data_IF_032825290571
#
_entry.id   IF_032825290571
#
_cell.length_a   1.000
_cell.length_b   1.000
_cell.length_c   1.000
_cell.angle_alpha   90.00
_cell.angle_beta   90.00
_cell.angle_gamma   90.00
#
_symmetry.space_group_name_H-M   'P 1'
#
loop_
_entity.id
_entity.type
_entity.pdbx_description
1 polymer ?
#
# COMPACT_ATOMS: atom_id res chain seq x y z
N UNK A 1 0.50 -10.91 12.36
CA UNK A 1 0.71 -9.91 12.93
C UNK A 1 1.74 -9.56 13.54
N UNK A 2 3.24 -8.98 12.77
CA UNK A 2 3.98 -9.02 14.10
C UNK A 2 4.19 -7.38 15.03
N UNK A 3 3.74 -7.79 16.28
CA UNK A 3 4.42 -6.68 17.57
C UNK A 3 5.54 -6.54 17.81
N UNK A 4 5.81 -4.97 17.52
CA UNK A 4 6.95 -4.57 18.39
C UNK A 4 6.67 -3.25 19.04
N UNK A 5 7.66 -2.40 19.26
CA UNK A 5 6.99 -1.16 19.58
C UNK A 5 7.03 -0.40 17.81
N UNK A 6 7.98 -0.41 17.09
CA UNK A 6 7.90 0.41 15.73
C UNK A 6 6.48 -0.60 15.08
N UNK A 7 6.10 -1.36 15.10
CA UNK A 7 5.22 -1.50 14.81
C UNK A 7 3.81 -1.62 15.25
N UNK A 8 3.73 -1.60 16.56
CA UNK A 8 2.54 -1.10 17.29
C UNK A 8 2.44 0.97 17.04
N UNK A 9 3.32 1.55 16.94
CA UNK A 9 3.49 2.46 16.86
C UNK A 9 3.11 3.01 15.48
N UNK A 10 3.08 2.25 14.08
CA UNK A 10 2.59 2.20 13.04
C UNK A 10 1.18 2.08 12.87
N UNK A 11 0.97 1.10 13.47
CA UNK A 11 -0.74 0.58 13.53
C UNK A 11 -1.56 1.97 14.18
N UNK A 12 -1.18 2.62 15.41
CA UNK A 12 -1.68 3.71 15.75
C UNK A 12 -1.56 5.04 15.04
N UNK A 13 -0.41 5.08 14.11
CA UNK A 13 -0.28 6.29 13.15
C UNK A 13 -1.37 6.26 11.99
N UNK A 14 -1.38 4.72 11.81
CA UNK A 14 -2.20 4.62 9.88
C UNK A 14 -3.52 4.78 10.44
N UNK A 15 -3.90 3.94 11.96
CA UNK A 15 -5.16 4.24 12.27
C UNK A 15 -5.93 5.81 12.84
N UNK A 16 -5.07 6.50 13.14
CA UNK A 16 -4.97 7.83 13.11
C UNK A 16 -5.24 8.34 11.82
N UNK A 17 -4.17 8.52 10.99
CA UNK A 17 -4.19 8.89 9.45
C UNK A 17 -5.85 8.87 8.34
N UNK A 18 -5.82 7.66 8.75
CA UNK A 18 -7.14 7.01 7.65
C UNK A 18 -8.35 6.91 8.55
N UNK A 19 -8.34 7.70 9.51
CA UNK A 19 -9.93 7.97 10.59
C UNK A 19 -10.47 8.61 9.55
N UNK A 20 -11.76 8.14 9.16
CA UNK A 20 -12.86 8.40 8.60
C UNK A 20 -12.76 8.29 7.24
N UNK A 21 -11.92 7.45 6.72
CA UNK A 21 -11.83 7.14 5.15
C UNK A 21 -12.44 5.89 5.29
N UNK A 22 -13.29 5.62 4.38
CA UNK A 22 -13.78 4.43 3.77
C UNK A 22 -13.45 3.61 2.82
N UNK A 23 -13.55 2.26 2.34
CA UNK A 23 -13.18 2.27 0.95
C UNK A 23 -14.63 2.33 0.15
N UNK A 24 -14.45 1.55 -0.97
CA UNK A 24 -15.63 1.57 -1.91
C UNK A 24 -16.86 0.43 -1.55
N UNK A 25 -16.57 0.12 -0.51
CA UNK A 25 -17.78 -0.79 -0.05
C UNK A 25 -17.86 -0.42 1.72
N UNK A 26 -17.70 0.58 1.50
CA UNK A 26 -18.15 1.58 3.01
C UNK A 26 -17.60 0.72 3.93
N UNK A 27 -16.38 0.04 3.99
CA UNK A 27 -15.55 -0.31 5.00
C UNK A 27 -14.31 0.14 5.44
N UNK A 28 -13.97 0.25 6.81
CA UNK A 28 -13.01 1.58 6.90
C UNK A 28 -11.71 1.32 6.17
N UNK A 29 -10.99 2.35 5.95
CA UNK A 29 -9.88 1.67 5.54
C UNK A 29 -8.73 1.43 5.88
N UNK A 30 -8.29 1.32 6.83
CA UNK A 30 -7.43 1.51 7.91
C UNK A 30 -7.22 -0.67 7.55
N UNK A 31 -8.56 -0.94 7.44
CA UNK A 31 -8.20 -2.45 7.35
C UNK A 31 -7.92 -2.44 6.32
N UNK A 32 -7.21 -2.30 4.95
CA UNK A 32 -6.27 -2.33 3.85
C UNK A 32 -5.14 -2.48 3.80
N UNK A 33 -4.15 -1.35 4.54
CA UNK A 33 -3.02 -1.56 5.28
C UNK A 33 -2.99 -2.74 6.60
N UNK A 34 -3.72 -2.58 7.33
CA UNK A 34 -3.39 -3.29 8.31
C UNK A 34 -3.55 -5.07 7.54
N UNK A 35 -4.91 -5.36 6.57
CA UNK A 35 -4.40 -6.72 6.11
C UNK A 35 -2.95 -6.90 5.10
N UNK A 36 -2.65 -6.06 4.73
CA UNK A 36 -1.13 -6.44 4.50
C UNK A 36 -0.44 -6.38 4.76
N UNK A 37 -0.32 -5.69 6.54
CA UNK A 37 0.39 -5.84 7.42
C UNK A 37 0.66 -7.04 7.89
N UNK A 38 -0.18 -8.07 8.29
CA UNK A 38 -0.41 -8.98 8.62
C UNK A 38 0.20 -10.14 7.66
N UNK A 39 0.50 -10.43 6.47
CA UNK A 39 0.79 -11.44 5.12
C UNK A 39 2.53 -10.97 5.66
N UNK A 40 3.31 -10.23 6.27
CA UNK A 40 4.31 -9.63 6.32
C UNK A 40 4.84 -10.58 7.35
N UNK A 41 6.06 -10.81 7.30
CA UNK A 41 7.06 -11.67 7.99
C UNK A 41 8.32 -11.18 8.30
N UNK A 42 8.71 -9.65 8.57
CA UNK A 42 9.37 -9.31 9.32
C UNK A 42 9.16 -7.47 9.45
N UNK A 43 9.47 -7.24 10.59
CA UNK A 43 9.08 -6.25 10.92
C UNK A 43 9.32 -4.72 10.53
N UNK A 44 10.32 -4.36 9.74
CA UNK A 44 10.18 -3.65 8.24
C UNK A 44 8.72 -3.42 7.52
N UNK A 45 8.90 -4.62 6.72
CA UNK A 45 7.89 -4.77 5.81
C UNK A 45 6.36 -4.81 6.20
N UNK A 46 6.31 -4.98 7.87
CA UNK A 46 5.23 -5.22 8.31
C UNK A 46 5.00 -3.37 8.68
N UNK A 47 5.95 -2.77 9.13
CA UNK A 47 5.56 -1.24 9.47
C UNK A 47 5.62 -0.43 8.01
N UNK A 48 6.37 -1.01 6.73
CA UNK A 48 6.04 -0.42 5.73
C UNK A 48 4.64 -0.68 5.04
N UNK A 49 3.90 -1.53 5.06
CA UNK A 49 2.68 -2.41 5.11
C UNK A 49 1.40 -1.04 5.87
N UNK A 50 2.01 -0.91 6.65
CA UNK A 50 0.73 -0.13 7.53
C UNK A 50 1.20 1.27 7.49
N UNK A 51 2.00 1.67 6.86
CA UNK A 51 1.99 3.26 6.39
C UNK A 51 2.67 3.31 5.09
N UNK A 52 1.99 2.53 3.97
CA UNK A 52 2.77 2.89 3.07
C UNK A 52 1.41 3.88 1.85
N UNK A 53 -0.07 4.13 2.46
CA UNK A 53 -0.95 4.72 1.88
C UNK A 53 -0.80 6.22 2.52
N UNK A 54 -0.10 6.03 3.49
CA UNK A 54 -0.34 7.07 4.55
C UNK A 54 -0.24 9.27 3.62
N UNK A 55 0.96 8.71 3.40
CA UNK A 55 1.62 9.98 2.93
C UNK A 55 0.42 10.47 1.09
N UNK A 56 0.56 9.37 0.22
CA UNK A 56 -0.58 9.55 -0.43
C UNK A 56 -1.61 9.78 -0.86
N UNK A 57 -2.11 9.43 0.42
CA UNK A 57 -3.92 9.54 1.21
C UNK A 57 -5.03 10.41 2.39
N UNK A 58 -3.76 10.78 2.88
CA UNK A 58 -3.94 11.50 3.80
C UNK A 58 -3.26 12.85 4.39
N UNK A 59 -3.21 13.72 4.98
CA UNK A 59 -2.82 15.00 5.25
C UNK A 59 -1.27 14.77 5.69
N UNK A 60 -0.64 13.67 6.43
CA UNK A 60 0.18 13.28 6.77
C UNK A 60 1.39 13.37 5.64
N UNK A 61 2.69 13.85 5.80
CA UNK A 61 3.43 13.85 5.11
C UNK A 61 4.55 13.27 5.59
N UNK A 62 5.78 12.96 4.45
CA UNK A 62 6.77 12.17 4.21
C UNK A 62 7.59 12.66 5.77
N UNK A 63 7.45 14.30 5.83
CA UNK A 63 8.46 14.74 6.55
C UNK A 63 8.04 13.84 8.20
N UNK A 64 6.46 14.16 8.64
CA UNK A 64 5.74 13.70 9.55
C UNK A 64 6.55 12.40 9.88
N UNK A 65 6.51 11.19 9.00
CA UNK A 65 6.77 9.83 9.36
C UNK A 65 8.81 9.91 9.78
N UNK A 66 9.07 10.43 8.70
CA UNK A 66 10.76 10.67 9.37
C UNK A 66 11.07 11.19 10.47
N UNK A 67 9.90 11.80 11.01
CA UNK A 67 10.53 12.40 12.90
C UNK A 67 9.84 11.11 13.99
N UNK A 68 9.47 9.82 13.04
CA UNK A 68 9.12 9.02 13.80
C UNK A 68 9.26 7.87 13.26
N UNK A 69 9.98 7.71 12.24
CA UNK A 69 10.73 6.08 11.91
C UNK A 69 11.44 6.06 11.11
N UNK A 70 12.24 5.04 11.35
CA UNK A 70 13.64 4.88 10.59
C UNK A 70 13.70 5.61 8.61
N UNK A 71 14.71 5.67 8.75
CA UNK A 71 14.91 5.90 7.13
C UNK A 71 14.72 5.23 5.96
N UNK A 72 15.03 3.33 6.91
CA UNK A 72 14.67 2.45 5.83
C UNK A 72 13.16 1.88 5.49
N UNK A 73 12.42 2.72 6.98
CA UNK A 73 10.86 3.09 6.20
C UNK A 73 10.32 3.89 5.78
N UNK A 74 10.87 4.85 6.21
CA UNK A 74 10.64 6.03 5.41
C UNK A 74 11.06 6.17 3.48
N UNK A 75 11.99 5.74 3.35
CA UNK A 75 12.95 5.48 2.14
C UNK A 75 11.45 4.58 1.51
N UNK A 76 11.34 3.48 1.74
CA UNK A 76 10.34 2.56 1.07
C UNK A 76 8.83 3.14 1.12
N UNK A 77 8.55 3.60 2.14
CA UNK A 77 7.28 4.70 1.69
C UNK A 77 7.12 5.50 1.07
N UNK A 78 7.94 5.89 0.21
CA UNK A 78 8.60 7.49 -0.18
C UNK A 78 8.02 6.77 -1.33
N UNK A 79 9.09 5.85 -1.94
CA UNK A 79 8.74 4.97 -2.83
C UNK A 79 7.41 4.45 -3.58
N UNK A 80 6.73 4.22 -2.39
CA UNK A 80 5.18 3.20 -2.79
C UNK A 80 4.55 4.61 -3.02
N UNK A 81 4.92 5.74 -2.20
CA UNK A 81 4.03 6.98 -2.71
C UNK A 81 3.83 7.31 -4.11
N UNK A 82 2.59 7.04 -5.12
CA UNK A 82 2.56 7.50 -6.14
C UNK A 82 2.00 8.96 -6.26
N UNK A 83 2.43 9.96 -7.13
CA UNK A 83 2.05 11.53 -7.51
C UNK A 83 0.69 11.89 -7.91
N UNK A 84 0.34 10.58 -8.91
CA UNK A 84 -1.34 10.75 -9.54
C UNK A 84 -0.97 10.98 -11.10
N UNK A 85 0.19 11.71 -11.32
CA UNK A 85 0.17 12.18 -12.41
C UNK A 85 1.06 11.70 -13.51
N UNK A 86 2.66 10.65 -12.87
CA UNK A 86 3.35 10.51 -13.73
C UNK A 86 3.04 8.96 -14.37
N UNK A 87 4.03 8.40 -15.35
CA UNK A 87 3.55 6.72 -15.62
C UNK A 87 3.51 5.81 -14.18
N UNK A 88 2.32 5.47 -14.49
CA UNK A 88 1.86 4.19 -13.07
C UNK A 88 3.14 3.04 -13.31
N UNK A 89 3.45 2.67 -14.86
CA UNK A 89 4.08 1.79 -15.02
C UNK A 89 6.01 1.89 -14.11
N UNK A 90 5.56 3.33 -15.05
CA UNK A 90 7.65 3.53 -14.24
C UNK A 90 7.40 3.98 -12.70
N UNK A 91 6.26 4.35 -12.20
CA UNK A 91 6.23 4.49 -10.79
C UNK A 91 6.66 2.67 -10.23
N UNK A 92 6.03 2.12 -10.84
CA UNK A 92 5.77 0.15 -10.27
C UNK A 92 7.53 -0.38 -10.49
N UNK A 93 8.10 0.15 -11.84
CA UNK A 93 9.40 -0.21 -12.24
C UNK A 93 10.58 0.47 -11.28
N UNK A 94 10.27 1.82 -11.03
CA UNK A 94 11.48 2.51 -10.10
C UNK A 94 11.20 1.62 -8.67
N UNK A 95 9.72 1.35 -7.67
CA UNK A 95 9.68 0.75 -6.59
C UNK A 95 10.36 -0.48 -6.61
N UNK A 96 10.43 -0.98 -7.40
CA UNK A 96 10.46 -3.12 -7.35
C UNK A 96 12.11 -3.02 -7.21
N UNK A 97 12.85 -2.40 -7.23
CA UNK A 97 14.72 -2.51 -6.61
C UNK A 97 14.51 -2.43 -4.99
N UNK A 98 13.87 -1.94 -4.54
CA UNK A 98 13.55 -1.41 -2.98
C UNK A 98 12.71 -2.98 -2.55
N UNK A 99 13.55 -3.99 -1.68
CA UNK A 99 13.16 -5.35 -1.04
C UNK A 99 11.70 -5.08 -0.41
N UNK A 100 11.35 -3.99 0.60
CA UNK A 100 10.20 -3.73 1.13
C UNK A 100 9.10 -3.18 0.25
N UNK A 101 9.80 -1.82 -0.65
CA UNK A 101 8.44 -1.78 -1.15
C UNK A 101 7.96 -2.60 -2.04
N UNK A 102 8.56 -3.03 -2.62
CA UNK A 102 8.37 -4.84 -3.83
C UNK A 102 7.25 -5.67 -2.95
N UNK A 103 7.68 -5.85 -1.95
CA UNK A 103 6.73 -6.74 -1.41
C UNK A 103 5.68 -6.42 -1.14
N UNK A 104 5.10 -4.71 -0.46
CA UNK A 104 4.26 -4.39 0.13
C UNK A 104 3.10 -4.09 -1.40
N UNK A 105 3.95 -3.47 -2.05
CA UNK A 105 3.19 -3.59 -3.21
C UNK A 105 2.54 -4.86 -3.76
N UNK A 106 3.09 -5.70 -4.07
CA UNK A 106 2.95 -7.17 -4.91
C UNK A 106 1.37 -7.43 -3.40
N UNK A 107 1.56 -7.49 -2.24
CA UNK A 107 0.85 -7.82 -1.73
C UNK A 107 -0.57 -6.47 -1.88
N UNK A 108 -0.26 -5.53 -2.15
CA UNK A 108 -1.23 -4.04 -2.67
C UNK A 108 -1.91 -5.04 -3.58
N UNK A 109 -1.47 -5.01 -4.58
CA UNK A 109 -2.11 -5.42 -5.80
C UNK A 109 -3.03 -6.38 -5.56
N UNK A 110 -2.15 -7.61 -4.73
CA UNK A 110 -3.49 -8.64 -4.50
C UNK A 110 -4.79 -8.29 -3.96
N UNK A 111 -4.31 -7.71 -2.75
CA UNK A 111 -5.92 -7.15 -2.08
C UNK A 111 -6.57 -6.83 -3.16
N UNK A 112 -6.12 -5.47 -3.96
CA UNK A 112 -7.06 -4.79 -4.78
C UNK A 112 -7.50 -5.58 -6.05
N UNK A 113 -6.57 -6.58 -6.38
CA UNK A 113 -7.61 -7.36 -7.28
C UNK A 113 -8.21 -8.40 -7.02
N UNK A 114 -8.93 -8.30 -5.58
CA UNK A 114 -10.09 -9.35 -5.03
C UNK A 114 -11.44 -8.58 -5.36
N UNK A 115 -11.41 -9.21 -6.08
CA UNK A 115 -13.42 -8.33 -6.48
C UNK A 115 -14.17 -8.78 -5.85
N UNK A 116 -13.98 -9.83 -4.55
CA UNK A 116 -15.02 -10.23 -3.68
C UNK A 116 -15.21 -8.77 -2.77
N UNK A 117 -13.57 -8.16 -2.57
CA UNK A 117 -14.15 -6.65 -1.51
C UNK A 117 -15.15 -5.40 -2.49
N UNK A 118 -15.42 -5.60 -3.79
CA UNK A 118 -16.66 -4.88 -4.59
C UNK A 118 -17.97 -5.68 -4.97
N UNK A 119 -17.96 -7.40 -4.37
CA UNK A 119 -19.40 -7.32 -4.58
C UNK A 119 -20.30 -7.10 -3.84
N UNK A 120 -21.55 -6.77 -4.75
CA UNK A 120 -22.77 -6.07 -4.08
C UNK A 120 -22.78 -4.95 -4.66
N UNK A 121 -21.32 -4.27 -5.19
CA UNK A 121 -21.25 -2.52 -5.31
C UNK A 121 -21.30 -2.54 -6.87
N UNK A 122 -22.19 -2.03 -7.91
CA UNK A 122 -22.26 -2.06 -9.29
C UNK A 122 -20.96 -1.35 -10.24
N UNK A 123 -20.48 -1.87 -10.68
CA UNK A 123 -19.17 -1.45 -11.30
C UNK A 123 -19.30 -1.96 -12.60
N UNK A 124 -19.14 -1.09 -13.62
CA UNK A 124 -18.98 -1.75 -14.89
C UNK A 124 -17.70 -2.52 -15.32
N UNK A 125 -18.56 -3.55 -16.32
CA UNK A 125 -17.30 -4.12 -16.81
C UNK A 125 -16.31 -3.65 -17.68
N UNK A 126 -16.31 -2.77 -18.14
CA UNK A 126 -15.38 -1.82 -18.51
C UNK A 126 -14.42 -1.33 -17.45
N UNK A 127 -14.66 -0.92 -16.75
CA UNK A 127 -14.02 -0.37 -15.33
C UNK A 127 -13.10 -1.48 -14.69
N UNK A 128 -13.68 -2.51 -14.48
CA UNK A 128 -13.27 -4.04 -14.37
C UNK A 128 -12.33 -4.65 -15.02
N UNK A 129 -12.36 -4.47 -15.88
CA UNK A 129 -11.06 -4.89 -17.10
C UNK A 129 -9.85 -3.99 -16.77
N UNK A 130 -10.22 -2.80 -17.07
CA UNK A 130 -9.11 -1.86 -16.89
C UNK A 130 -8.38 -2.13 -15.67
N UNK A 131 -9.15 -2.60 -14.43
CA UNK A 131 -7.99 -2.82 -13.29
C UNK A 131 -7.73 -4.03 -13.46
N UNK A 132 -8.24 -4.82 -13.97
CA UNK A 132 -7.61 -6.32 -14.52
C UNK A 132 -6.23 -6.44 -15.09
N UNK A 133 -6.34 -5.49 -16.13
CA UNK A 133 -5.22 -5.25 -16.94
C UNK A 133 -3.77 -4.43 -16.31
N UNK A 134 -4.44 -3.41 -15.77
CA UNK A 134 -3.55 -2.85 -14.74
C UNK A 134 -3.07 -3.07 -13.70
N UNK A 135 -3.31 -4.11 -12.74
CA UNK A 135 -2.85 -5.08 -11.79
C UNK A 135 -2.01 -5.85 -12.43
N UNK A 136 -2.43 -6.53 -13.31
CA UNK A 136 -1.42 -7.59 -14.23
C UNK A 136 -0.46 -7.50 -14.48
N UNK A 137 -0.49 -5.97 -15.20
CA UNK A 137 1.00 -5.55 -15.60
C UNK A 137 1.83 -5.30 -14.75
N UNK A 138 0.88 -4.84 -13.56
CA UNK A 138 2.00 -3.74 -12.38
C UNK A 138 2.50 -5.49 -11.83
N UNK A 139 1.70 -6.42 -12.06
CA UNK A 139 2.19 -7.58 -11.00
C UNK A 139 3.80 -8.30 -11.59
N UNK A 140 3.48 -7.69 -13.29
CA UNK A 140 4.10 -8.55 -13.96
C UNK A 140 5.56 -8.39 -13.85
N UNK A 141 5.70 -6.77 -14.03
CA UNK A 141 7.05 -5.46 -13.71
C UNK A 141 7.60 -6.08 -12.23
N UNK A 142 6.55 -5.72 -11.38
CA UNK A 142 7.07 -6.62 -10.07
C UNK A 142 8.62 -8.07 -9.99
N UNK A 143 7.57 -9.15 -10.85
CA UNK A 143 8.19 -10.48 -10.95
C UNK A 143 9.00 -10.08 -11.84
N UNK A 144 9.87 -8.86 -12.71
CA UNK A 144 10.90 -9.85 -13.77
C UNK A 144 11.69 -9.62 -12.75
N UNK A 145 12.80 -10.31 -13.14
CA UNK A 145 13.78 -10.05 -12.60
C UNK A 145 14.96 -9.37 -13.22
N UNK A 146 15.82 -9.14 -12.55
CA UNK A 146 16.92 -8.08 -13.13
C UNK A 146 18.14 -8.96 -13.62
#
# INVERSE_FOLDING_TARGET
MIYTPMTIKAMRFAYRAHEGQTDQSNVPYVFHPYHLAEQMDDEISCTVALLHDVVEDTEFTLEDLKAEFPAVVTDAVALLTYDGESDYFEYVRNLRQNYFARRVKMADLTHNSDETRVDGIEISEEKLRYWRRKYAKARAILLEHQ
#
